data_IF_276488417328
#
_entry.id   IF_276488417328
#
_cell.length_a   1.000
_cell.length_b   1.000
_cell.length_c   1.000
_cell.angle_alpha   90.00
_cell.angle_beta   90.00
_cell.angle_gamma   90.00
#
_symmetry.space_group_name_H-M   'P 1'
#
loop_
_entity.id
_entity.type
_entity.pdbx_description
1 polymer ?
#
# COMPACT_ATOMS: atom_id res chain seq x y z
N UNK A 1 44.87 -2.24 13.41
CA UNK A 1 43.63 -1.70 12.09
C UNK A 1 44.36 -2.81 11.31
N UNK A 2 45.55 -3.00 11.10
CA UNK A 2 46.25 -3.07 10.07
C UNK A 2 45.69 -5.14 9.27
N UNK A 3 44.72 -5.68 10.46
CA UNK A 3 44.09 -7.10 10.04
C UNK A 3 42.96 -6.92 9.22
N UNK A 4 41.77 -5.77 9.87
CA UNK A 4 40.36 -5.73 9.24
C UNK A 4 40.74 -5.47 7.57
N UNK A 5 41.50 -4.47 7.10
CA UNK A 5 42.00 -4.31 5.48
C UNK A 5 43.04 -5.44 5.12
N UNK A 6 43.76 -5.76 5.96
CA UNK A 6 44.56 -7.09 5.18
C UNK A 6 43.40 -8.17 4.90
N UNK A 7 42.09 -8.56 6.18
CA UNK A 7 41.07 -9.43 5.50
C UNK A 7 40.17 -9.46 4.41
N UNK A 8 39.99 -8.15 4.22
CA UNK A 8 38.99 -7.70 3.41
C UNK A 8 40.26 -7.79 1.85
N UNK A 9 41.32 -7.65 1.88
CA UNK A 9 42.36 -7.67 0.77
C UNK A 9 42.29 -8.89 0.37
N UNK A 10 42.27 -10.08 1.58
CA UNK A 10 42.38 -10.94 1.18
C UNK A 10 41.43 -12.04 0.80
N UNK A 11 40.26 -11.23 1.11
CA UNK A 11 38.55 -11.98 0.91
C UNK A 11 38.24 -11.42 -0.64
N UNK A 12 38.60 -10.04 -0.89
CA UNK A 12 38.44 -9.68 -2.17
C UNK A 12 39.35 -10.48 -3.18
N UNK A 13 40.85 -10.96 -2.93
CA UNK A 13 41.24 -12.16 -4.17
C UNK A 13 40.81 -12.96 -4.23
N UNK A 14 40.04 -13.65 -3.08
CA UNK A 14 39.63 -15.02 -2.56
C UNK A 14 38.39 -14.99 -4.16
N UNK A 15 37.59 -14.11 -3.61
CA UNK A 15 36.20 -13.81 -4.45
C UNK A 15 36.79 -13.63 -5.82
N UNK A 16 37.69 -13.05 -6.16
CA UNK A 16 37.95 -12.83 -7.77
C UNK A 16 38.81 -13.90 -8.04
N UNK A 17 39.78 -15.04 -7.12
CA UNK A 17 40.05 -16.23 -7.85
C UNK A 17 38.59 -17.18 -8.17
N UNK A 18 37.60 -17.11 -7.87
CA UNK A 18 36.44 -18.13 -7.94
C UNK A 18 34.88 -17.78 -8.33
N UNK A 19 35.22 -16.81 -9.63
CA UNK A 19 34.49 -15.62 -10.31
C UNK A 19 32.83 -16.20 -10.38
N UNK A 20 32.53 -17.77 -11.09
CA UNK A 20 31.74 -18.61 -10.82
C UNK A 20 30.84 -18.70 -9.57
N UNK A 21 31.68 -19.02 -8.70
CA UNK A 21 30.72 -19.05 -7.42
C UNK A 21 30.60 -17.98 -6.81
N UNK A 22 31.49 -16.77 -6.91
CA UNK A 22 31.27 -15.08 -6.33
C UNK A 22 29.88 -14.78 -6.84
N UNK A 23 29.76 -15.31 -8.18
CA UNK A 23 28.88 -14.36 -9.11
C UNK A 23 27.15 -15.13 -8.69
N UNK A 24 27.64 -16.15 -8.47
CA UNK A 24 26.20 -16.90 -7.79
C UNK A 24 25.73 -16.47 -6.58
N UNK A 25 26.48 -16.06 -5.84
CA UNK A 25 26.11 -15.31 -4.40
C UNK A 25 25.86 -14.61 -4.44
N UNK A 26 26.66 -13.87 -5.03
CA UNK A 26 26.31 -12.16 -5.32
C UNK A 26 24.69 -11.87 -6.04
N UNK A 27 24.62 -12.69 -6.93
CA UNK A 27 23.00 -12.70 -7.72
C UNK A 27 22.19 -13.20 -6.19
N UNK A 28 21.89 -14.17 -5.70
CA UNK A 28 21.33 -14.95 -4.68
C UNK A 28 21.09 -13.54 -3.90
N UNK A 29 22.53 -13.55 -3.40
CA UNK A 29 22.27 -12.16 -2.32
C UNK A 29 21.32 -11.31 -2.91
N UNK A 30 21.64 -10.81 -4.05
CA UNK A 30 20.93 -9.29 -4.64
C UNK A 30 19.09 -9.89 -4.78
N UNK A 31 19.28 -11.03 -5.37
CA UNK A 31 17.89 -11.12 -5.46
C UNK A 31 17.33 -11.43 -4.01
N UNK A 32 17.68 -11.80 -2.99
CA UNK A 32 16.74 -12.26 -1.43
C UNK A 32 17.17 -10.46 -0.90
N UNK A 33 18.13 -9.73 -1.10
CA UNK A 33 17.86 -7.99 -0.36
C UNK A 33 16.85 -7.37 -1.38
N UNK A 34 17.18 -7.68 -2.79
CA UNK A 34 16.42 -7.03 -4.15
C UNK A 34 14.61 -7.31 -3.60
N UNK A 35 14.13 -8.79 -3.59
CA UNK A 35 12.88 -8.95 -3.72
C UNK A 35 12.25 -8.43 -2.29
N UNK A 36 12.41 -8.44 -1.17
CA UNK A 36 12.48 -7.90 0.37
C UNK A 36 12.01 -6.43 0.22
N UNK A 37 13.26 -5.39 -0.26
CA UNK A 37 12.76 -3.71 -0.80
C UNK A 37 12.17 -3.73 -1.78
N UNK A 38 11.61 -4.38 -2.93
CA UNK A 38 10.92 -4.36 -3.70
C UNK A 38 9.53 -4.33 -3.10
N UNK A 39 8.79 -5.38 -2.19
CA UNK A 39 8.21 -5.11 -1.79
C UNK A 39 7.54 -4.68 -0.59
N UNK A 40 8.46 -4.17 -0.03
CA UNK A 40 8.21 -2.81 0.72
C UNK A 40 8.11 -1.47 -0.08
N UNK A 41 8.49 -1.70 -1.23
CA UNK A 41 9.03 -0.47 -1.91
C UNK A 41 7.49 -0.11 -2.30
N UNK A 42 6.82 -1.24 -3.02
CA UNK A 42 5.49 -1.72 -3.48
C UNK A 42 4.37 -1.22 -2.86
N UNK A 43 4.35 -1.55 -1.40
CA UNK A 43 3.40 -1.66 -0.23
C UNK A 43 4.02 -0.43 0.04
N UNK A 44 4.77 0.05 -0.08
CA UNK A 44 4.62 1.63 0.53
C UNK A 44 4.22 2.82 -0.54
N UNK A 45 4.55 2.19 -1.55
CA UNK A 45 3.92 3.03 -2.73
C UNK A 45 2.64 3.10 -2.84
N UNK A 46 2.23 1.79 -2.44
CA UNK A 46 0.34 1.48 -2.71
C UNK A 46 -0.32 1.39 -1.97
N UNK A 47 0.18 1.31 -0.04
CA UNK A 47 -0.73 1.66 0.89
C UNK A 47 -0.25 2.61 1.68
N UNK A 48 0.35 3.54 1.39
CA UNK A 48 1.14 4.73 2.37
C UNK A 48 1.05 5.49 1.30
N UNK A 49 1.56 5.84 0.08
CA UNK A 49 1.37 7.32 -0.59
C UNK A 49 -0.25 7.19 -0.68
N UNK A 50 -0.26 8.49 -0.62
CA UNK A 50 -2.28 8.92 -0.87
C UNK A 50 -2.81 8.86 -1.92
N UNK A 51 -4.07 8.18 -1.99
CA UNK A 51 -4.30 8.49 -3.54
C UNK A 51 -4.41 9.23 -3.95
N UNK A 52 -4.38 9.82 -5.47
CA UNK A 52 -3.60 10.96 -6.10
C UNK A 52 -4.53 11.73 -6.10
N UNK A 53 -4.75 12.93 -5.53
CA UNK A 53 -5.62 14.13 -5.79
C UNK A 53 -6.18 14.49 -4.47
N UNK A 54 -5.37 13.90 -3.23
CA UNK A 54 -5.09 13.98 -2.03
C UNK A 54 -4.37 14.94 -1.40
N UNK A 55 -4.41 16.30 -1.12
CA UNK A 55 -3.29 17.46 -0.95
C UNK A 55 -3.36 17.62 0.50
N UNK A 56 -4.29 16.55 1.23
CA UNK A 56 -4.10 17.07 2.94
C UNK A 56 -4.52 15.39 3.42
N UNK A 57 -3.04 14.88 3.10
CA UNK A 57 -4.06 13.46 3.81
C UNK A 57 -3.89 13.39 5.56
N UNK A 58 -3.32 14.04 5.69
CA UNK A 58 -3.73 14.20 7.59
C UNK A 58 -4.54 14.59 8.15
N UNK A 59 -5.14 15.59 7.05
CA UNK A 59 -7.22 16.11 7.83
C UNK A 59 -7.99 14.56 7.16
N UNK A 60 -7.59 13.40 5.71
CA UNK A 60 -8.67 12.53 5.65
C UNK A 60 -9.02 12.12 7.26
N UNK A 61 -10.53 11.47 7.76
CA UNK A 61 -11.41 11.12 8.91
C UNK A 61 -11.90 9.59 8.17
N UNK A 62 -11.76 9.08 8.73
CA UNK A 62 -13.42 8.09 8.63
C UNK A 62 -14.60 8.00 9.58
N UNK A 63 -15.71 8.39 8.37
CA UNK A 63 -16.86 7.90 9.05
C UNK A 63 -17.00 6.72 9.52
N UNK A 64 -17.46 6.57 10.61
CA UNK A 64 -18.40 5.53 11.69
C UNK A 64 -19.44 5.52 12.51
N UNK A 65 -20.40 4.73 12.39
CA UNK A 65 -21.45 4.80 13.31
C UNK A 65 -20.80 4.46 15.29
N UNK A 66 -21.12 5.47 15.62
CA UNK A 66 -21.16 5.34 17.09
C UNK A 66 -21.90 4.54 18.44
N UNK A 67 -21.69 2.97 17.90
CA UNK A 67 -22.49 1.85 18.87
C UNK A 67 -21.90 1.10 19.55
N UNK A 68 -22.44 0.58 20.36
CA UNK A 68 -21.83 -0.39 21.71
C UNK A 68 -21.08 -1.54 20.81
N UNK A 69 -21.75 -1.74 19.42
CA UNK A 69 -20.85 -3.24 19.03
C UNK A 69 -20.73 -2.44 17.82
N UNK A 70 -20.13 -1.17 17.13
CA UNK A 70 -19.82 -0.64 16.43
C UNK A 70 -18.08 -1.39 15.37
N UNK A 71 -18.67 -1.90 14.26
CA UNK A 71 -17.36 -2.48 13.53
C UNK A 71 -16.24 -1.40 13.66
N UNK A 72 -14.97 -1.79 13.65
CA UNK A 72 -13.78 -0.96 13.33
C UNK A 72 -13.70 -0.26 12.10
N UNK A 73 -14.67 -0.97 10.88
CA UNK A 73 -14.49 -0.39 9.42
C UNK A 73 -15.71 -0.55 9.47
N UNK A 74 -16.76 0.23 9.41
CA UNK A 74 -18.32 0.81 8.75
C UNK A 74 -18.59 0.65 7.55
N UNK A 75 -19.75 -0.45 7.21
CA UNK A 75 -20.01 -0.21 5.55
C UNK A 75 -21.15 0.35 5.65
N UNK A 76 -21.38 1.38 4.76
CA UNK A 76 -22.61 2.55 4.69
C UNK A 76 -23.13 1.59 3.09
N UNK A 77 -24.20 1.73 3.28
CA UNK A 77 -25.58 1.59 1.43
C UNK A 77 -24.55 2.69 0.86
N UNK A 78 -25.05 2.21 -0.62
CA UNK A 78 -24.53 3.45 -1.20
C UNK A 78 -25.69 4.49 -1.14
N UNK A 79 -27.19 4.43 -0.89
CA UNK A 79 -28.05 5.75 -0.31
C UNK A 79 -27.86 6.27 0.81
N UNK A 80 -27.46 6.05 2.06
CA UNK A 80 -26.45 6.20 3.00
C UNK A 80 -25.00 7.01 2.51
N UNK A 81 -24.89 6.59 1.82
CA UNK A 81 -23.35 7.22 1.59
C UNK A 81 -23.59 8.33 0.61
N UNK A 82 -24.89 8.50 -0.21
CA UNK A 82 -24.67 9.37 -0.83
C UNK A 82 -25.63 10.59 0.16
N UNK A 83 -26.38 10.07 1.30
CA UNK A 83 -27.09 11.51 2.31
C UNK A 83 -26.37 12.03 2.97
N UNK A 84 -24.92 10.78 3.54
CA UNK A 84 -23.81 11.78 4.17
C UNK A 84 -23.04 12.69 3.67
N UNK A 85 -22.61 12.40 1.91
CA UNK A 85 -22.12 13.36 0.94
C UNK A 85 -22.89 14.49 1.05
N UNK A 86 -24.36 14.85 0.68
CA UNK A 86 -25.27 15.65 0.19
C UNK A 86 -25.09 16.81 1.43
N UNK A 87 -25.55 16.32 2.78
CA UNK A 87 -25.91 17.15 4.11
C UNK A 87 -24.68 17.26 5.04
N UNK A 88 -23.17 16.45 4.65
CA UNK A 88 -22.15 16.96 5.62
C UNK A 88 -22.15 18.20 5.40
N UNK A 89 -21.90 19.15 6.25
CA UNK A 89 -21.38 20.45 6.51
C UNK A 89 -19.89 20.40 7.10
N UNK A 90 -19.10 19.83 8.13
CA UNK A 90 -18.10 19.84 8.38
C UNK A 90 -16.84 19.35 7.51
N UNK A 91 -17.79 18.73 6.52
CA UNK A 91 -16.44 18.10 6.29
C UNK A 91 -16.18 19.05 4.33
N UNK A 92 -14.91 18.85 4.31
CA UNK A 92 -14.63 19.55 2.58
C UNK A 92 -14.82 18.88 1.81
N UNK A 93 -15.24 17.40 1.96
CA UNK A 93 -16.19 16.47 0.48
C UNK A 93 -16.25 15.30 1.86
N UNK A 94 -16.82 14.60 0.63
CA UNK A 94 -17.16 12.67 1.10
C UNK A 94 -16.90 11.90 0.33
N UNK A 95 -16.44 11.17 0.28
CA UNK A 95 -15.64 9.75 -0.46
C UNK A 95 -16.27 8.02 -0.43
N UNK A 96 -16.66 7.62 -1.12
CA UNK A 96 -16.74 5.99 -0.06
C UNK A 96 -15.61 5.57 -1.48
N UNK A 97 -15.39 4.05 -0.50
CA UNK A 97 -14.27 3.19 -1.47
C UNK A 97 -14.89 2.16 -1.23
N UNK A 98 -14.80 1.37 -1.76
CA UNK A 98 -15.08 -0.07 -2.05
C UNK A 98 -13.87 -1.55 -2.95
N UNK A 99 -13.08 -2.29 -2.01
CA UNK A 99 -12.20 -3.20 -3.13
C UNK A 99 -12.76 -3.75 -3.97
N UNK A 100 -13.94 -3.53 -4.80
CA UNK A 100 -14.81 -4.13 -5.61
C UNK A 100 -15.51 -3.53 -6.67
N UNK A 101 -16.00 -2.99 -7.52
CA UNK A 101 -17.23 -2.16 -8.04
C UNK A 101 -18.46 -3.27 -7.78
N UNK A 102 -19.65 -2.72 -8.14
CA UNK A 102 -20.37 -3.55 -7.60
C UNK A 102 -21.60 -2.45 -8.46
N UNK A 103 -22.99 -3.60 -8.55
CA UNK A 103 -24.37 -2.70 -9.20
C UNK A 103 -25.09 -2.38 -8.17
N UNK A 104 -26.37 -1.67 -8.51
CA UNK A 104 -27.01 -0.96 -8.10
C UNK A 104 -28.29 -0.67 -8.79
N UNK A 105 -29.51 -0.89 -8.38
CA UNK A 105 -30.68 -1.02 -9.42
C UNK A 105 -31.45 -2.09 -9.11
N UNK A 106 -32.50 -1.91 -10.00
CA UNK A 106 -33.20 -3.56 -10.49
C UNK A 106 -33.84 -3.13 -11.74
N UNK A 107 -33.87 -3.81 -12.60
CA UNK A 107 -34.19 -4.10 -13.85
C UNK A 107 -33.73 -3.28 -14.43
N UNK A 108 -34.22 -2.56 -15.55
CA UNK A 108 -33.51 -1.42 -16.54
C UNK A 108 -33.18 -0.41 -15.81
N UNK A 109 -33.17 -0.22 -14.54
CA UNK A 109 -32.61 0.38 -14.08
C UNK A 109 -31.09 0.21 -13.50
N UNK A 110 -30.74 -0.76 -13.60
CA UNK A 110 -29.16 -0.88 -13.01
C UNK A 110 -27.99 -0.12 -13.97
N UNK A 111 -27.26 0.22 -12.67
CA UNK A 111 -25.71 0.98 -13.19
C UNK A 111 -24.94 0.16 -11.88
N UNK A 112 -23.40 0.57 -13.25
CA UNK A 112 -22.57 0.01 -12.47
C UNK A 112 -21.70 0.93 -11.50
N UNK A 113 -21.82 0.75 -10.22
CA UNK A 113 -20.85 1.75 -9.31
C UNK A 113 -19.54 1.48 -9.70
N UNK A 114 -18.58 1.84 -9.61
CA UNK A 114 -16.75 1.88 -9.42
C UNK A 114 -16.52 1.93 -7.56
N UNK A 115 -15.52 1.21 -7.43
CA UNK A 115 -15.10 0.66 -6.60
C UNK A 115 -14.25 1.73 -5.93
#
# INVERSE_FOLDING_TARGET
MDSMLQDLRFSTRVLLRSPGFTLVAAVTLALGIGANASIFSLVNGLMFRSPAGIHEPDRLVQIARSYESAPRWDNFSWPAMELIRDESRMLSGVAGYSGRSFVIGRGTETRKVPG
#
